data_IF_339891782859
#
_entry.id   IF_339891782859
#
_cell.length_a   1.000
_cell.length_b   1.000
_cell.length_c   1.000
_cell.angle_alpha   90.00
_cell.angle_beta   90.00
_cell.angle_gamma   90.00
#
_symmetry.space_group_name_H-M   'P 1'
#
loop_
_entity.id
_entity.type
_entity.pdbx_description
1 polymer ?
#
# COMPACT_ATOMS: atom_id res chain seq x y z
N UNK A 1 -1.62 22.60 -6.44
CA UNK A 1 -0.76 21.49 -6.91
C UNK A 1 -0.68 20.89 -5.83
N UNK A 2 -1.17 19.11 -6.35
CA UNK A 2 -1.11 18.09 -5.46
C UNK A 2 -2.29 18.02 -4.27
N UNK A 3 -3.27 18.81 -4.26
CA UNK A 3 -4.92 18.46 -3.08
C UNK A 3 -5.12 16.99 -3.54
N UNK A 4 -5.51 16.76 -4.52
CA UNK A 4 -5.94 15.88 -5.01
C UNK A 4 -4.95 14.63 -4.57
N UNK A 5 -3.97 14.68 -4.84
CA UNK A 5 -2.86 13.47 -4.00
C UNK A 5 -2.91 13.54 -2.65
N UNK A 6 -2.82 14.45 -1.93
CA UNK A 6 -3.12 14.45 -0.34
C UNK A 6 -4.63 14.13 -0.02
N UNK A 7 -5.54 14.21 -0.51
CA UNK A 7 -6.83 13.80 -0.36
C UNK A 7 -6.75 11.89 -0.84
N UNK A 8 -6.04 11.75 -1.97
CA UNK A 8 -6.08 10.47 -2.47
C UNK A 8 -5.02 9.68 -1.55
N UNK A 9 -4.47 10.64 -0.63
CA UNK A 9 -3.28 9.66 0.76
C UNK A 9 -3.99 9.43 1.38
N UNK A 10 -4.74 10.34 2.02
CA UNK A 10 -5.71 10.77 3.19
C UNK A 10 -6.72 9.40 3.20
N UNK A 11 -7.11 9.53 1.99
CA UNK A 11 -8.47 8.55 1.93
C UNK A 11 -7.78 6.92 1.64
N UNK A 12 -6.11 6.54 1.55
CA UNK A 12 -5.84 5.61 1.63
C UNK A 12 -5.34 5.29 3.28
N UNK A 13 -4.56 6.29 3.71
CA UNK A 13 -4.56 6.15 5.30
C UNK A 13 -6.11 5.26 5.81
N UNK A 14 -6.97 7.03 5.81
CA UNK A 14 -8.28 6.33 6.50
C UNK A 14 -8.68 4.66 6.21
N UNK A 15 -8.22 3.93 5.23
CA UNK A 15 -8.98 2.55 4.38
C UNK A 15 -7.86 1.94 5.04
N UNK A 16 -6.59 1.96 5.11
CA UNK A 16 -5.30 0.66 5.05
C UNK A 16 -5.25 1.27 6.63
N UNK A 17 -4.80 2.36 6.96
CA UNK A 17 -4.32 2.43 8.61
C UNK A 17 -5.99 2.27 9.43
N UNK A 18 -5.85 1.52 10.44
CA UNK A 18 -6.78 1.19 11.20
C UNK A 18 -6.31 1.98 12.87
N UNK A 19 -7.41 2.14 13.36
CA UNK A 19 -6.85 3.41 14.82
C UNK A 19 -6.05 2.42 15.91
N UNK A 20 -5.89 1.36 15.57
CA UNK A 20 -4.74 0.27 16.42
C UNK A 20 -4.61 -0.58 14.96
N UNK A 21 -3.15 -0.77 14.82
CA UNK A 21 -2.33 -1.87 14.08
C UNK A 21 -0.97 -2.95 15.05
N UNK A 22 -1.65 -3.49 15.48
CA UNK A 22 -0.61 -4.48 16.46
C UNK A 22 0.09 -4.96 15.65
N UNK A 23 1.09 -5.17 16.17
CA UNK A 23 2.33 -6.38 15.52
C UNK A 23 1.71 -7.67 15.79
N UNK A 24 1.29 -8.18 16.28
CA UNK A 24 0.24 -9.66 16.24
C UNK A 24 -0.82 -9.28 14.88
N UNK A 25 -1.46 -8.35 14.43
CA UNK A 25 -2.21 -8.25 13.39
C UNK A 25 -1.48 -8.41 11.94
N UNK A 26 0.02 -7.88 12.10
CA UNK A 26 1.11 -8.26 11.21
C UNK A 26 1.62 -9.82 10.55
N UNK A 27 1.48 -10.25 11.82
CA UNK A 27 1.88 -11.73 11.75
C UNK A 27 0.54 -12.68 10.79
N UNK A 28 -0.65 -11.77 10.28
CA UNK A 28 -1.95 -12.74 9.87
C UNK A 28 -1.96 -12.42 7.96
N UNK A 29 -1.20 -13.49 7.77
CA UNK A 29 -0.95 -13.39 6.32
C UNK A 29 -2.28 -13.12 5.52
N UNK A 30 -3.34 -12.52 5.85
CA UNK A 30 -4.42 -11.49 5.19
C UNK A 30 -3.90 -10.56 5.11
N UNK A 31 -3.33 -9.89 6.57
CA UNK A 31 -3.32 -8.77 6.85
C UNK A 31 -2.25 -8.04 6.05
N UNK A 32 -0.81 -8.90 5.80
CA UNK A 32 0.37 -9.14 4.89
C UNK A 32 0.30 -9.03 3.71
N UNK A 33 -0.86 -9.57 3.27
CA UNK A 33 -1.71 -9.18 1.77
C UNK A 33 -2.08 -7.87 1.34
N UNK A 34 -3.07 -7.55 2.35
CA UNK A 34 -3.68 -5.89 2.44
C UNK A 34 -2.59 -5.12 2.27
N UNK A 35 -1.43 -4.99 3.35
CA UNK A 35 -0.55 -4.03 3.56
C UNK A 35 0.67 -4.49 2.36
N UNK A 36 0.58 -5.36 1.23
CA UNK A 36 1.24 -5.38 0.38
C UNK A 36 0.66 -4.73 -0.79
N UNK A 37 -0.80 -4.41 -1.00
CA UNK A 37 -1.54 -4.11 -1.89
C UNK A 37 -1.72 -2.21 -1.45
N UNK A 38 -1.86 -2.26 -0.36
CA UNK A 38 -1.59 -1.18 0.34
C UNK A 38 -0.60 -0.05 -0.53
N UNK A 39 0.44 -0.59 -0.15
CA UNK A 39 1.75 -0.33 -0.51
C UNK A 39 2.17 -0.02 -1.86
N UNK A 40 1.49 -0.77 -2.68
CA UNK A 40 1.48 -0.84 -3.95
C UNK A 40 0.82 0.22 -4.99
N UNK A 41 -0.36 0.61 -4.23
CA UNK A 41 -1.01 1.74 -4.49
C UNK A 41 -0.62 3.07 -4.04
N UNK A 42 0.03 3.14 -2.62
CA UNK A 42 0.85 3.92 -2.78
C UNK A 42 1.54 4.40 -3.73
N UNK A 43 2.54 3.91 -4.03
CA UNK A 43 3.96 3.59 -4.92
C UNK A 43 3.63 3.89 -5.87
N UNK A 44 2.17 3.87 -6.74
CA UNK A 44 1.27 3.95 -8.08
C UNK A 44 0.97 5.80 -7.89
N UNK A 45 0.11 6.13 -6.59
CA UNK A 45 -0.20 7.23 -6.08
C UNK A 45 0.73 8.27 -6.71
N UNK A 46 2.08 8.05 -5.70
CA UNK A 46 3.64 8.88 -5.90
C UNK A 46 4.42 8.31 -6.99
N UNK A 47 3.93 7.84 -8.03
CA UNK A 47 4.48 7.42 -9.48
C UNK A 47 5.92 7.13 -9.38
N UNK A 48 5.90 6.15 -8.03
CA UNK A 48 7.67 5.79 -7.85
C UNK A 48 7.76 4.47 -8.48
N UNK A 49 7.20 3.81 -8.72
CA UNK A 49 7.31 2.77 -9.79
C UNK A 49 7.32 1.66 -8.82
N UNK A 50 7.86 0.10 -9.47
CA UNK A 50 7.58 -0.83 -8.38
C UNK A 50 9.17 -0.41 -7.63
N UNK A 51 9.01 -0.57 -6.39
CA UNK A 51 10.21 -0.03 -5.48
C UNK A 51 10.28 -1.35 -4.68
N UNK A 52 9.29 -1.95 -4.27
CA UNK A 52 9.83 -2.89 -3.27
C UNK A 52 9.51 -4.28 -4.38
N UNK A 53 10.34 -5.37 -3.84
CA UNK A 53 10.26 -6.73 -4.26
C UNK A 53 9.47 -7.68 -4.60
N UNK A 54 7.97 -7.73 -3.53
CA UNK A 54 7.19 -8.07 -4.23
C UNK A 54 6.21 -7.22 -5.42
N UNK A 55 6.15 -6.73 -5.31
CA UNK A 55 5.30 -5.62 -6.88
C UNK A 55 6.59 -6.03 -7.92
N UNK A 56 8.08 -6.52 -7.90
CA UNK A 56 8.61 -6.80 -9.34
C UNK A 56 8.20 -8.74 -9.35
N UNK A 57 8.12 -9.00 -8.35
CA UNK A 57 7.95 -10.48 -8.90
C UNK A 57 6.16 -10.66 -9.05
N UNK A 58 5.60 -9.49 -9.39
CA UNK A 58 3.86 -9.54 -9.65
C UNK A 58 4.25 -9.39 -11.16
N UNK A 59 4.98 -8.60 -11.30
CA UNK A 59 5.28 -8.06 -12.98
C UNK A 59 5.56 -8.61 -14.01
N UNK A 60 6.01 -9.65 -13.86
CA UNK A 60 6.49 -10.83 -14.36
C UNK A 60 5.73 -11.40 -15.39
N UNK A 61 4.54 -10.64 -16.39
CA UNK A 61 4.60 -11.38 -17.81
C UNK A 61 4.36 -10.43 -18.67
N UNK A 62 4.88 -10.46 -19.76
CA UNK A 62 4.45 -10.73 -21.45
C UNK A 62 3.95 -9.46 -22.05
#
# INVERSE_FOLDING_TARGET
MNDTLFNALNDWVDRYYRDRLTAADLADPQLLREGREALDVLSQLLNLGSVYPFQREGGGNG
#
